data_IF_179232567566
#
_entry.id   IF_179232567566
#
_cell.length_a   1.000
_cell.length_b   1.000
_cell.length_c   1.000
_cell.angle_alpha   90.00
_cell.angle_beta   90.00
_cell.angle_gamma   90.00
#
_symmetry.space_group_name_H-M   'P 1'
#
loop_
_entity.id
_entity.type
_entity.pdbx_description
1 polymer ?
#
# COMPACT_ATOMS: atom_id res chain seq x y z
N UNK A 1 -9.75 17.70 10.64
CA UNK A 1 -10.80 16.78 10.00
C UNK A 1 -10.86 16.08 9.47
N UNK A 2 -10.44 14.76 8.95
CA UNK A 2 -10.70 13.98 7.50
C UNK A 2 -12.38 13.25 7.59
N UNK A 3 -12.93 14.21 6.50
CA UNK A 3 -14.40 14.11 6.17
C UNK A 3 -14.42 12.44 5.23
N UNK A 4 -14.78 11.33 5.91
CA UNK A 4 -14.92 10.49 5.54
C UNK A 4 -15.73 9.94 4.47
N UNK A 5 -15.09 10.50 3.33
CA UNK A 5 -16.16 10.93 1.50
C UNK A 5 -16.25 9.47 1.47
N UNK A 6 -17.38 8.68 0.85
CA UNK A 6 -17.58 7.31 0.65
C UNK A 6 -16.63 7.94 -0.71
N UNK A 7 -15.98 7.45 -1.44
CA UNK A 7 -15.01 7.77 -2.65
C UNK A 7 -15.75 6.56 -3.53
N UNK A 8 -16.33 6.47 -4.95
CA UNK A 8 -17.03 5.88 -5.84
C UNK A 8 -15.35 4.81 -6.10
N UNK A 9 -15.98 3.50 -6.32
CA UNK A 9 -15.00 2.59 -6.90
C UNK A 9 -14.03 2.82 -7.79
N UNK A 10 -14.39 3.85 -8.82
CA UNK A 10 -13.29 3.99 -10.11
C UNK A 10 -12.61 5.09 -9.50
N UNK A 11 -12.49 5.69 -8.40
CA UNK A 11 -11.62 6.43 -7.76
C UNK A 11 -10.84 6.06 -6.70
N UNK A 12 -11.27 4.55 -6.11
CA UNK A 12 -10.93 4.28 -4.91
C UNK A 12 -9.29 3.46 -5.89
N UNK A 13 -9.98 2.59 -6.85
CA UNK A 13 -8.67 2.05 -7.86
C UNK A 13 -7.89 2.77 -8.15
N UNK A 14 -8.03 3.69 -8.23
CA UNK A 14 -6.58 4.83 -8.76
C UNK A 14 -5.81 5.64 -7.82
N UNK A 15 -6.57 5.87 -6.76
CA UNK A 15 -5.86 6.44 -5.43
C UNK A 15 -5.77 5.53 -4.08
N UNK A 16 -6.14 4.55 -3.98
CA UNK A 16 -5.95 3.94 -2.99
C UNK A 16 -5.36 3.04 -2.41
N UNK A 17 -4.71 3.56 -1.12
CA UNK A 17 -2.89 3.05 -0.79
C UNK A 17 -1.87 3.91 -1.23
N UNK A 18 -1.80 4.73 -1.51
CA UNK A 18 -1.15 5.65 -2.46
C UNK A 18 -1.11 6.87 -1.25
N UNK A 19 -0.11 7.67 -0.50
CA UNK A 19 -0.02 8.99 -0.26
C UNK A 19 0.81 9.65 -1.13
N UNK A 20 0.58 11.15 -1.38
CA UNK A 20 1.56 12.03 -1.83
C UNK A 20 3.34 11.81 -1.19
N UNK A 21 4.07 11.56 -1.77
CA UNK A 21 5.54 11.31 -0.86
C UNK A 21 5.50 12.91 -0.16
N UNK A 22 5.91 12.48 1.45
CA UNK A 22 6.33 13.33 2.34
C UNK A 22 7.64 14.27 1.64
N UNK A 23 8.36 14.17 0.85
CA UNK A 23 9.82 14.78 0.61
C UNK A 23 9.32 15.87 -0.59
N UNK A 24 8.62 15.02 -1.75
CA UNK A 24 8.78 15.77 -2.74
C UNK A 24 6.88 16.45 -3.12
N UNK A 25 6.44 15.63 -2.48
CA UNK A 25 4.98 15.99 -2.63
C UNK A 25 4.27 15.57 -3.99
N UNK A 26 5.24 14.54 -4.90
CA UNK A 26 4.84 13.77 -6.12
C UNK A 26 3.52 12.72 -5.36
N UNK A 27 2.42 12.78 -6.35
CA UNK A 27 1.54 11.48 -6.39
C UNK A 27 2.06 10.54 -6.86
N UNK A 28 2.67 10.63 -8.03
CA UNK A 28 3.65 9.23 -8.42
C UNK A 28 4.31 8.90 -7.72
N UNK A 29 3.94 7.31 -7.48
CA UNK A 29 5.09 6.59 -6.78
C UNK A 29 6.55 6.74 -7.06
N UNK A 30 7.35 6.54 -5.91
CA UNK A 30 8.64 6.54 -6.45
C UNK A 30 9.24 5.45 -6.83
N UNK A 31 9.85 5.67 -7.81
CA UNK A 31 10.78 4.17 -8.45
C UNK A 31 12.42 4.51 -7.13
N UNK A 32 12.39 3.59 -6.11
CA UNK A 32 12.89 3.02 -5.43
C UNK A 32 13.79 2.00 -6.20
N UNK A 33 15.20 2.46 -7.47
CA UNK A 33 16.02 1.76 -7.58
C UNK A 33 17.58 1.06 -6.55
N UNK A 34 16.98 0.50 -6.09
CA UNK A 34 18.15 0.18 -4.70
C UNK A 34 18.04 -1.39 -4.69
N UNK A 35 19.20 -1.87 -4.16
CA UNK A 35 19.48 -3.29 -3.82
C UNK A 35 19.28 -3.42 -2.19
N UNK A 36 19.66 -2.50 -1.25
CA UNK A 36 19.87 -2.91 0.17
C UNK A 36 19.39 -1.26 0.15
N UNK A 37 19.15 -1.02 1.85
CA UNK A 37 18.77 0.07 2.95
C UNK A 37 20.05 0.19 4.00
N UNK A 38 20.02 1.42 4.22
CA UNK A 38 20.68 2.10 5.51
C UNK A 38 19.84 1.60 6.68
N UNK A 39 21.11 1.05 8.38
CA UNK A 39 20.26 1.16 9.07
C UNK A 39 20.57 2.31 10.07
N UNK A 40 19.61 2.69 10.30
CA UNK A 40 20.19 3.85 11.80
C UNK A 40 21.49 3.55 12.34
N UNK A 41 20.99 2.14 13.08
CA UNK A 41 22.28 1.88 14.12
C UNK A 41 22.08 0.67 14.17
N UNK A 42 23.09 -0.40 14.65
CA UNK A 42 23.35 -1.66 14.48
C UNK A 42 21.71 -2.78 15.33
N UNK A 43 21.15 -1.84 16.52
CA UNK A 43 20.33 -2.67 17.16
C UNK A 43 18.49 -2.38 16.07
N UNK A 44 18.57 -1.01 15.36
CA UNK A 44 17.74 -1.17 14.19
C UNK A 44 17.41 -2.58 13.37
N UNK A 45 18.51 -2.68 13.17
CA UNK A 45 19.21 -3.91 12.19
C UNK A 45 18.51 -5.27 12.55
N UNK A 46 18.86 -5.37 13.72
CA UNK A 46 18.55 -6.54 14.81
C UNK A 46 16.99 -6.41 15.04
N UNK A 47 16.41 -5.49 15.08
CA UNK A 47 14.86 -5.21 15.53
C UNK A 47 14.01 -5.55 13.96
N UNK A 48 14.75 -5.07 12.90
CA UNK A 48 14.04 -5.44 11.52
C UNK A 48 14.33 -6.79 11.49
N UNK A 49 15.42 -7.73 11.50
CA UNK A 49 15.45 -8.80 11.35
C UNK A 49 14.72 -9.51 12.54
N UNK A 50 14.65 -9.33 13.48
CA UNK A 50 13.76 -10.34 14.16
C UNK A 50 12.19 -9.56 14.61
N UNK A 51 11.44 -9.18 13.33
CA UNK A 51 10.68 -8.99 13.56
C UNK A 51 9.83 -7.93 14.06
N UNK A 52 10.47 -7.28 15.03
CA UNK A 52 10.00 -6.26 15.99
C UNK A 52 9.63 -4.87 15.64
N UNK A 53 10.53 -4.60 14.45
CA UNK A 53 9.84 -3.60 14.01
C UNK A 53 9.89 -3.74 12.55
N UNK A 54 9.05 -2.65 12.10
CA UNK A 54 8.65 -2.82 10.44
C UNK A 54 9.49 -1.55 9.56
N UNK A 55 9.81 -2.03 8.82
CA UNK A 55 10.65 -1.61 7.82
C UNK A 55 11.51 -2.47 6.13
N UNK A 56 12.03 -1.99 5.75
CA UNK A 56 12.87 -2.24 4.60
C UNK A 56 14.17 -3.13 4.54
N UNK A 57 14.67 -4.07 4.58
CA UNK A 57 15.82 -4.91 4.70
C UNK A 57 16.58 -4.93 3.44
N UNK A 58 15.49 -5.79 2.52
CA UNK A 58 16.11 -5.80 0.98
C UNK A 58 14.93 -5.76 0.20
N UNK A 59 15.62 -5.03 -0.82
CA UNK A 59 14.46 -4.86 -1.90
C UNK A 59 13.99 -6.47 -2.77
N UNK A 60 14.44 -7.72 -2.46
CA UNK A 60 13.85 -8.50 -3.22
C UNK A 60 12.89 -9.49 -1.98
N UNK A 61 12.48 -8.89 -1.20
CA UNK A 61 11.45 -9.31 -0.16
C UNK A 61 10.60 -7.65 0.16
N UNK A 62 10.82 -6.63 0.61
CA UNK A 62 10.03 -5.61 0.96
C UNK A 62 9.67 -4.47 -0.02
N UNK A 63 10.47 -3.88 -1.02
CA UNK A 63 9.86 -2.67 -1.78
C UNK A 63 8.73 -3.04 -2.50
N UNK A 64 8.54 -3.71 -4.02
CA UNK A 64 7.57 -3.70 -4.99
C UNK A 64 6.77 -4.47 -4.27
N UNK A 65 7.00 -5.60 -3.48
CA UNK A 65 5.63 -6.61 -2.98
C UNK A 65 4.95 -5.83 -2.19
N UNK A 66 5.48 -4.85 -1.13
CA UNK A 66 4.66 -4.54 -0.40
C UNK A 66 3.48 -3.75 -0.69
N UNK A 67 3.85 -3.25 -2.40
CA UNK A 67 3.00 -2.00 -2.53
C UNK A 67 1.76 -2.52 -2.92
N UNK A 68 2.47 -3.56 -3.92
CA UNK A 68 1.35 -4.29 -5.05
C UNK A 68 0.61 -4.98 -4.23
N UNK A 69 1.20 -5.87 -3.14
CA UNK A 69 0.40 -6.65 -2.11
C UNK A 69 -0.91 -5.54 -1.00
N UNK A 70 -0.55 -4.22 -0.82
CA UNK A 70 -1.19 -3.37 -0.42
C UNK A 70 -2.83 -2.86 -1.12
N UNK A 71 -2.12 -2.50 -2.50
CA UNK A 71 -3.13 -2.06 -3.57
C UNK A 71 -4.50 -3.14 -4.05
N UNK A 72 -3.84 -4.59 -3.64
CA UNK A 72 -4.27 -5.32 -4.35
C UNK A 72 -5.48 -5.77 -3.34
N UNK A 73 -4.48 -6.16 -1.55
CA UNK A 73 -5.50 -6.46 -0.79
C UNK A 73 -6.46 -5.48 -0.40
N UNK A 74 -6.61 -3.98 -0.88
CA UNK A 74 -7.79 -2.97 -0.79
C UNK A 74 -8.52 -2.81 -1.91
N UNK A 75 -8.18 -3.13 -2.93
CA UNK A 75 -9.17 -3.37 -4.10
C UNK A 75 -10.17 -5.13 -3.73
N UNK A 76 -9.26 -5.80 -3.58
CA UNK A 76 -10.20 -7.31 -3.13
C UNK A 76 -11.15 -6.92 -1.47
N UNK A 77 -10.78 -6.06 -0.55
CA UNK A 77 -11.32 -5.68 0.46
C UNK A 77 -12.92 -4.64 -0.14
N UNK A 78 -12.55 -3.63 -1.27
CA UNK A 78 -13.57 -3.00 -1.79
C UNK A 78 -14.39 -3.52 -2.41
N UNK A 79 -14.02 -4.85 -3.07
CA UNK A 79 -14.64 -5.84 -4.02
C UNK A 79 -15.64 -6.59 -3.16
N UNK A 80 -14.77 -7.17 -2.01
CA UNK A 80 -16.00 -7.78 -1.19
C UNK A 80 -17.07 -7.12 -0.56
N UNK A 81 -16.87 -5.79 -0.06
CA UNK A 81 -17.39 -4.63 0.44
C UNK A 81 -18.82 -4.59 -0.24
N UNK A 82 -18.37 -4.14 -1.70
CA UNK A 82 -19.72 -4.22 -2.85
C UNK A 82 -20.60 -6.19 -3.03
N UNK A 83 -19.71 -6.70 -3.29
CA UNK A 83 -20.51 -7.85 -2.96
C UNK A 83 -21.67 -8.12 -2.28
N UNK A 84 -21.00 -7.78 -0.59
CA UNK A 84 -21.37 -8.11 0.57
C UNK A 84 -23.21 -6.78 0.44
N UNK A 85 -22.97 -5.69 0.41
CA UNK A 85 -23.59 -4.72 0.26
C UNK A 85 -24.42 -4.54 -0.73
N UNK A 86 -24.61 -4.98 -2.29
CA UNK A 86 -25.03 -4.94 -3.27
C UNK A 86 -25.08 -6.17 -4.29
N UNK A 87 -26.07 -7.02 -3.64
CA UNK A 87 -25.92 -8.51 -4.50
C UNK A 87 -26.91 -8.15 -6.16
N UNK A 88 -27.32 -7.22 -6.07
CA UNK A 88 -28.29 -7.14 -7.46
C UNK A 88 -26.75 -7.04 -8.79
N UNK A 89 -25.51 -6.01 -8.96
CA UNK A 89 -24.84 -5.87 -9.70
C UNK A 89 -23.80 -7.06 -9.89
N UNK A 90 -24.46 -8.20 -10.28
CA UNK A 90 -23.66 -9.37 -10.72
C UNK A 90 -23.90 -9.27 -12.41
N UNK A 91 -24.32 -9.08 -13.21
CA UNK A 91 -24.52 -8.95 -14.49
C UNK A 91 -24.34 -7.87 -15.33
N UNK A 92 -23.03 -7.28 -15.63
CA UNK A 92 -22.74 -6.79 -17.03
C UNK A 92 -21.11 -6.40 -17.00
N UNK A 93 -20.68 -7.27 -17.60
CA UNK A 93 -19.14 -7.56 -18.17
C UNK A 93 -19.49 -7.74 -19.91
#
# INVERSE_FOLDING_TARGET
>A
MSSNKNLKFETLQVHAGQVADPTTGSRAVPIYQTTSFVFENAEHGANLFALKQFGNIYTRIMNLLRMFSNNVLRHWKVELQLLLLHPARRHSL
#
